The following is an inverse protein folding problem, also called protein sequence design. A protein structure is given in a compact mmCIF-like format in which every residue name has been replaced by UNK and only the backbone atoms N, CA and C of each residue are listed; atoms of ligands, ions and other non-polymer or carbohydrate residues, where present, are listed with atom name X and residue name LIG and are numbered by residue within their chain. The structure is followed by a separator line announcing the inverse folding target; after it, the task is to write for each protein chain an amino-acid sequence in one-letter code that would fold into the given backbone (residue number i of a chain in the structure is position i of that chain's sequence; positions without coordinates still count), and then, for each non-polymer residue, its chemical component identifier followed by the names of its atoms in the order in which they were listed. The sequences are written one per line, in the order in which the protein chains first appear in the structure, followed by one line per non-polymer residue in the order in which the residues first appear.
data_IF_360869433618
#
_entry.id   IF_360869433618
#
_cell.length_a   1.000
_cell.length_b   1.000
_cell.length_c   1.000
_cell.angle_alpha   90.00
_cell.angle_beta   90.00
_cell.angle_gamma   90.00
#
_symmetry.space_group_name_H-M   'P 1'
#
loop_
_entity.id
_entity.type
_entity.pdbx_description
1 polymer ?
#
# COMPACT_ATOMS: atom_id res chain seq x y z
N UNK A 1 -1.36 10.80 -16.22
CA UNK A 1 -0.62 10.54 -15.50
C UNK A 1 -0.32 8.62 -15.20
N UNK A 2 0.31 8.06 -14.93
CA UNK A 2 0.47 6.69 -15.49
C UNK A 2 0.14 5.97 -14.78
N UNK A 3 -0.81 6.56 -13.42
CA UNK A 3 -1.87 5.61 -12.61
C UNK A 3 -3.02 5.39 -13.57
N UNK A 4 -3.60 6.73 -13.89
CA UNK A 4 -4.45 6.83 -14.84
C UNK A 4 -4.79 6.22 -15.84
N UNK A 5 -4.11 5.86 -16.79
CA UNK A 5 -3.58 5.15 -17.96
C UNK A 5 -3.93 3.48 -17.51
N UNK A 6 -3.37 3.36 -16.42
CA UNK A 6 -3.45 1.83 -15.81
C UNK A 6 -5.23 1.79 -15.62
N UNK A 7 -5.45 2.65 -15.05
CA UNK A 7 -6.77 2.57 -14.51
C UNK A 7 -7.88 2.62 -15.60
N UNK A 8 -7.80 3.31 -17.02
CA UNK A 8 -8.73 3.32 -18.03
C UNK A 8 -8.09 2.10 -19.00
N UNK A 9 -7.62 1.90 -18.98
CA UNK A 9 -6.92 -0.03 -19.59
C UNK A 9 -7.82 -1.03 -18.93
N UNK A 10 -8.32 -0.52 -17.59
CA UNK A 10 -8.78 -1.71 -16.76
C UNK A 10 -10.69 -1.68 -16.41
N UNK A 11 -10.86 -0.25 -17.50
CA UNK A 11 -12.62 0.58 -17.68
C UNK A 11 -13.02 1.24 -16.43
N UNK A 12 -11.99 1.72 -15.82
CA UNK A 12 -12.36 2.69 -14.83
C UNK A 12 -12.46 4.12 -15.51
N UNK A 13 -13.50 5.01 -15.25
CA UNK A 13 -13.65 6.30 -15.43
C UNK A 13 -12.90 7.26 -14.67
N UNK A 14 -11.87 8.02 -14.70
CA UNK A 14 -11.21 8.83 -13.92
C UNK A 14 -11.26 10.21 -14.31
N UNK A 15 -11.29 11.08 -13.24
CA UNK A 15 -11.81 12.48 -12.96
C UNK A 15 -10.46 12.80 -12.49
N UNK A 16 -9.86 14.42 -12.80
CA UNK A 16 -8.73 14.63 -12.92
C UNK A 16 -9.20 15.92 -11.71
N UNK A 17 -8.90 16.90 -10.86
CA UNK A 17 -8.80 17.94 -10.44
C UNK A 17 -7.57 18.72 -10.09
N UNK A 18 -6.92 19.77 -11.08
CA UNK A 18 -5.89 20.25 -11.40
C UNK A 18 -5.87 22.41 -10.79
N UNK A 19 -5.03 22.48 -10.14
CA UNK A 19 -5.02 24.06 -9.25
C UNK A 19 -4.61 24.76 -10.92
N UNK A 20 -3.98 24.05 -11.43
CA UNK A 20 -2.47 24.94 -12.70
C UNK A 20 -2.98 24.35 -13.96
N UNK A 21 -3.91 25.93 -14.70
CA UNK A 21 -4.66 25.58 -15.43
C UNK A 21 -3.60 25.10 -16.80
N UNK A 22 -2.04 25.87 -16.83
CA UNK A 22 -1.17 25.24 -17.63
C UNK A 22 -1.47 23.76 -17.69
N UNK A 23 -1.34 23.32 -17.11
CA UNK A 23 -1.18 21.50 -16.75
C UNK A 23 -2.33 20.88 -17.49
N UNK A 24 -3.23 21.55 -18.04
CA UNK A 24 -4.59 20.97 -18.80
C UNK A 24 -4.13 20.43 -19.72
N UNK A 25 -3.57 20.94 -20.95
CA UNK A 25 -2.82 20.63 -21.98
C UNK A 25 -2.24 18.92 -21.84
N UNK A 26 -1.06 19.05 -21.11
CA UNK A 26 -0.52 18.23 -20.40
C UNK A 26 -0.86 16.89 -19.69
N UNK A 27 -2.61 17.07 -19.37
CA UNK A 27 -3.23 16.19 -18.68
C UNK A 27 -4.45 15.78 -19.87
N UNK A 28 -4.34 16.53 -20.51
CA UNK A 28 -5.34 15.97 -22.12
C UNK A 28 -4.85 14.72 -22.78
N UNK A 29 -3.75 15.02 -22.67
CA UNK A 29 -3.35 13.68 -23.21
C UNK A 29 -3.78 12.24 -22.72
N UNK A 30 -4.13 12.00 -21.42
CA UNK A 30 -4.54 11.15 -20.80
C UNK A 30 -5.56 11.40 -20.53
N UNK A 31 -6.26 12.07 -20.43
CA UNK A 31 -7.83 12.02 -19.98
C UNK A 31 -8.38 13.28 -20.66
N UNK A 32 -9.63 13.02 -21.03
CA UNK A 32 -10.83 14.34 -21.57
C UNK A 32 -11.31 14.73 -20.07
N UNK A 33 -11.42 14.29 -19.19
CA UNK A 33 -12.43 14.32 -17.65
C UNK A 33 -11.00 15.64 -16.46
N UNK A 34 -11.71 16.07 -16.85
CA UNK A 34 -10.41 17.28 -15.98
C UNK A 34 -10.92 18.20 -16.03
N UNK A 35 -11.52 19.13 -14.31
CA UNK A 35 -12.17 20.02 -13.98
C UNK A 35 -10.72 21.02 -13.30
N UNK A 36 -10.31 21.90 -14.07
CA UNK A 36 -9.61 22.98 -13.52
C UNK A 36 -10.02 23.44 -12.53
N UNK A 37 -9.42 24.00 -11.52
CA UNK A 37 -9.47 24.65 -9.55
C UNK A 37 -8.36 23.98 -8.59
N UNK A 38 -9.27 24.81 -7.46
CA UNK A 38 -8.63 24.21 -6.47
C UNK A 38 -9.39 23.52 -5.54
N UNK A 39 -9.03 22.26 -5.63
CA UNK A 39 -9.42 20.90 -4.81
C UNK A 39 -10.17 21.26 -3.23
N UNK A 40 -9.68 22.84 -2.74
CA UNK A 40 -10.44 23.14 -1.49
C UNK A 40 -11.67 23.65 -1.70
N UNK A 41 -12.01 24.22 -2.60
CA UNK A 41 -13.27 25.25 -3.13
C UNK A 41 -14.47 23.90 -3.07
N UNK A 42 -15.43 23.87 -2.66
CA UNK A 42 -16.50 23.14 -2.23
C UNK A 42 -17.32 22.83 -3.96
N UNK A 43 -17.27 23.98 -4.44
CA UNK A 43 -17.71 23.86 -6.07
C UNK A 43 -16.92 22.89 -7.31
N UNK A 44 -15.76 23.52 -7.33
CA UNK A 44 -15.06 22.26 -7.99
C UNK A 44 -15.08 20.85 -7.54
N UNK A 45 -15.00 20.37 -6.14
CA UNK A 45 -14.81 19.25 -5.58
C UNK A 45 -16.60 18.31 -6.07
N UNK A 46 -17.45 19.26 -5.95
CA UNK A 46 -18.64 18.88 -6.43
C UNK A 46 -18.63 18.91 -8.10
N UNK A 47 -17.52 19.67 -8.74
CA UNK A 47 -18.29 19.49 -10.19
C UNK A 47 -17.75 18.06 -10.25
N UNK A 48 -16.30 18.12 -9.50
CA UNK A 48 -15.59 16.69 -10.07
C UNK A 48 -16.58 15.43 -9.40
N UNK A 49 -17.30 15.60 -8.72
CA UNK A 49 -18.21 14.12 -8.84
C UNK A 49 -18.20 13.34 -7.49
N UNK A 50 -17.54 14.55 -6.75
CA UNK A 50 -17.26 13.58 -5.03
C UNK A 50 -17.85 12.59 -4.56
N UNK A 51 -19.93 12.79 -4.33
CA UNK A 51 -20.30 12.08 -4.20
C UNK A 51 -20.74 10.63 -4.63
N UNK A 52 -20.50 10.84 -5.59
CA UNK A 52 -20.42 9.57 -6.47
C UNK A 52 -19.45 8.71 -6.86
N UNK A 53 -18.19 9.27 -6.18
CA UNK A 53 -16.71 8.81 -6.49
C UNK A 53 -16.23 7.29 -5.86
N UNK A 54 -16.38 6.31 -6.62
CA UNK A 54 -16.13 4.98 -5.58
C UNK A 54 -14.83 5.23 -5.26
N UNK A 55 -13.76 6.02 -5.12
CA UNK A 55 -12.27 6.19 -4.82
C UNK A 55 -12.23 7.58 -5.08
N UNK A 56 -10.81 8.13 -4.37
CA UNK A 56 -10.64 9.42 -3.96
C UNK A 56 -8.62 9.10 -3.98
N UNK A 57 -7.96 9.71 -4.34
CA UNK A 57 -6.19 9.70 -4.50
C UNK A 57 -6.52 10.93 -4.17
N UNK A 58 -5.66 11.79 -3.40
CA UNK A 58 -5.38 12.79 -2.83
C UNK A 58 -3.61 12.86 -3.13
N UNK A 59 -3.33 13.53 -4.51
CA UNK A 59 -2.07 13.64 -4.33
C UNK A 59 -1.13 15.05 -4.11
N UNK A 60 -1.74 15.84 -3.90
CA UNK A 60 -1.05 17.26 -3.89
C UNK A 60 0.61 17.43 -3.20
N UNK A 61 0.80 18.03 -3.23
CA UNK A 61 2.34 18.08 -2.41
C UNK A 61 2.17 18.47 -1.29
N UNK A 62 1.16 19.38 -0.30
CA UNK A 62 1.01 19.67 1.06
C UNK A 62 0.56 18.72 1.92
N UNK A 63 1.27 17.63 2.54
CA UNK A 63 0.49 16.93 3.72
C UNK A 63 -0.94 17.78 4.49
N UNK A 64 -0.94 18.89 4.76
CA UNK A 64 -1.90 19.47 5.18
C UNK A 64 -3.19 19.95 4.45
N UNK A 65 -3.10 20.20 3.43
CA UNK A 65 -3.73 20.03 2.39
C UNK A 65 -4.36 18.72 1.96
N UNK A 66 -3.98 17.64 1.74
CA UNK A 66 -4.34 16.35 1.72
C UNK A 66 -4.65 15.96 2.83
N UNK A 67 -4.62 16.16 4.19
CA UNK A 67 -5.44 16.02 5.57
C UNK A 67 -6.81 16.93 5.51
N UNK A 68 -6.55 18.59 5.36
CA UNK A 68 -7.83 18.92 5.27
C UNK A 68 -9.03 18.25 4.25
N UNK A 69 -8.40 17.99 2.68
CA UNK A 69 -9.46 16.93 1.69
C UNK A 69 -9.60 15.84 2.47
N UNK A 70 -9.30 15.07 3.19
CA UNK A 70 -8.92 13.75 3.92
C UNK A 70 -10.72 13.85 4.08
N UNK A 71 -10.23 14.52 5.40
CA UNK A 71 -11.46 14.95 5.93
C UNK A 71 -13.07 15.44 5.52
N UNK A 72 -12.54 16.68 4.50
CA UNK A 72 -13.57 17.19 3.41
C UNK A 72 -14.44 15.99 2.79
N UNK A 73 -13.85 15.26 2.00
CA UNK A 73 -14.26 14.12 0.92
C UNK A 73 -14.98 12.95 1.86
N UNK A 74 -14.39 12.72 3.25
CA UNK A 74 -15.12 11.41 4.20
C UNK A 74 -16.46 12.34 4.23
N UNK A 75 -16.39 13.29 4.71
CA UNK A 75 -17.43 14.03 4.85
C UNK A 75 -18.80 13.78 4.10
N UNK A 76 -18.57 14.21 2.83
CA UNK A 76 -19.17 14.01 1.55
C UNK A 76 -19.27 12.95 0.80
N UNK A 77 -18.30 12.17 0.63
CA UNK A 77 -18.59 10.65 0.79
C UNK A 77 -17.84 9.73 2.01
N UNK A 78 -19.05 9.46 2.65
CA UNK A 78 -18.30 8.52 3.61
C UNK A 78 -17.88 7.03 3.21
N UNK A 79 -18.55 6.73 2.14
CA UNK A 79 -18.30 5.16 1.78
C UNK A 79 -17.36 5.07 0.73
N UNK A 80 -16.67 6.36 0.15
CA UNK A 80 -15.39 6.48 -0.55
C UNK A 80 -14.29 5.72 -0.58
N UNK A 81 -13.34 4.92 -1.01
CA UNK A 81 -11.67 5.16 -0.72
C UNK A 81 -11.23 5.93 -0.76
N UNK A 82 -10.46 6.41 0.36
CA UNK A 82 -9.38 7.98 0.28
C UNK A 82 -7.94 6.81 0.37
N UNK A 83 -7.66 7.16 -0.72
CA UNK A 83 -5.85 7.22 -0.73
C UNK A 83 -5.06 8.47 -0.82
N UNK A 84 -4.82 8.70 0.13
CA UNK A 84 -3.60 10.14 0.06
C UNK A 84 -2.15 9.75 0.14
N UNK A 85 -1.70 10.56 -0.69
CA UNK A 85 -0.18 10.90 -0.59
C UNK A 85 0.09 11.57 0.66
N UNK A 86 1.24 10.76 1.57
CA UNK A 86 2.21 12.04 2.20
C UNK A 86 3.36 11.94 2.02
N UNK A 87 3.84 13.23 2.46
CA UNK A 87 5.64 13.55 2.17
C UNK A 87 6.69 12.86 3.57
N UNK A 88 5.58 13.13 4.66
CA UNK A 88 6.47 13.56 5.84
C UNK A 88 5.92 12.41 6.71
N UNK A 89 6.92 11.04 7.15
CA UNK A 89 5.62 9.93 7.59
C UNK A 89 5.16 10.35 9.27
N UNK A 90 6.02 11.18 9.75
CA UNK A 90 5.06 11.46 10.84
C UNK A 90 3.78 12.26 11.13
N UNK A 91 3.00 12.39 9.86
CA UNK A 91 1.87 12.88 9.40
C UNK A 91 0.88 11.73 8.72
N UNK A 92 1.22 10.46 9.74
CA UNK A 92 0.22 9.57 8.50
C UNK A 92 -0.14 8.98 9.73
N UNK A 93 -0.12 8.90 10.90
CA UNK A 93 -1.90 8.88 11.82
C UNK A 93 -2.65 9.92 11.72
N UNK A 94 -1.82 11.42 11.48
CA UNK A 94 -2.91 12.32 11.27
C UNK A 94 -3.71 12.44 10.09
N UNK A 95 -3.36 11.97 8.61
CA UNK A 95 -3.98 11.71 7.37
C UNK A 95 -5.05 10.34 8.02
N UNK A 96 -4.75 9.23 8.59
CA UNK A 96 -5.93 8.45 9.18
C UNK A 96 -7.07 8.91 9.52
N UNK A 97 -6.61 9.53 11.25
CA UNK A 97 -7.60 10.35 11.34
C UNK A 97 -8.57 11.09 10.65
N UNK A 98 -8.28 11.95 9.82
CA UNK A 98 -8.84 12.44 8.93
C UNK A 98 -9.58 11.37 8.13
N UNK A 99 -9.69 10.54 7.73
CA UNK A 99 -10.14 9.47 7.85
C UNK A 99 -10.08 9.04 5.99
N UNK A 100 -8.77 9.00 5.76
CA UNK A 100 -7.79 8.31 4.77
C UNK A 100 -7.79 6.52 4.57
N UNK A 101 -8.05 5.87 4.26
CA UNK A 101 -7.97 4.54 4.14
C UNK A 101 -6.60 4.02 4.28
N UNK A 102 -5.79 4.59 2.56
CA UNK A 102 -4.49 4.32 2.77
C UNK A 102 -3.47 5.48 2.96
N UNK A 103 -2.29 5.81 3.10
CA UNK A 103 -1.51 6.70 3.27
C UNK A 103 -0.33 6.29 1.91
N UNK A 104 0.45 7.08 1.39
CA UNK A 104 1.28 5.90 -0.18
C UNK A 104 2.43 7.41 0.95
N UNK A 105 3.48 7.00 0.87
CA UNK A 105 4.72 7.62 1.11
C UNK A 105 5.43 7.50 0.08
N UNK A 106 5.99 8.76 -0.71
CA UNK A 106 6.88 8.40 -2.03
C UNK A 106 8.32 8.11 -1.51
N UNK A 107 9.01 8.51 -0.29
CA UNK A 107 10.16 8.18 0.34
C UNK A 107 10.45 6.65 0.63
N UNK A 108 9.33 6.13 1.36
CA UNK A 108 8.90 4.89 1.62
C UNK A 108 9.17 3.65 0.65
N UNK A 109 8.26 4.07 -0.66
CA UNK A 109 8.10 3.12 -2.31
C UNK A 109 9.66 3.31 -2.40
N UNK A 110 10.18 4.37 -2.50
CA UNK A 110 11.92 4.84 -2.81
C UNK A 110 12.71 4.00 -2.15
N UNK A 111 12.96 4.05 -0.57
CA UNK A 111 13.49 3.03 0.25
C UNK A 111 13.07 1.72 -0.01
N UNK A 112 12.03 0.88 -0.77
CA UNK A 112 11.59 -0.13 -0.45
C UNK A 112 12.36 -0.93 -1.92
N UNK A 113 11.88 0.23 -2.76
CA UNK A 113 12.57 0.11 -4.00
C UNK A 113 13.78 -0.61 -4.31
N UNK A 114 14.62 0.07 -3.60
CA UNK A 114 15.88 0.34 -3.24
C UNK A 114 16.52 -1.04 -2.38
N UNK A 115 15.69 -1.36 -1.74
CA UNK A 115 16.48 -2.42 -0.72
C UNK A 115 15.84 -3.57 -1.37
N UNK A 116 14.90 -3.62 -2.31
CA UNK A 116 14.45 -4.43 -3.21
C UNK A 116 15.50 -4.97 -4.12
N UNK A 117 15.60 -4.02 -4.62
CA UNK A 117 16.70 -4.27 -5.51
C UNK A 117 18.18 -4.80 -5.41
N UNK A 118 18.83 -4.15 -4.15
CA UNK A 118 19.77 -4.51 -2.92
C UNK A 118 19.53 -6.21 -2.86
N UNK A 119 18.65 -6.22 -2.54
CA UNK A 119 18.35 -7.91 -2.20
C UNK A 119 17.97 -8.95 -3.64
N UNK A 120 17.56 -8.25 -4.56
CA UNK A 120 17.33 -9.02 -5.70
C UNK A 120 15.84 -9.70 -5.56
N UNK A 121 14.85 -8.73 -5.24
CA UNK A 121 13.62 -9.32 -4.82
C UNK A 121 12.45 -7.90 -5.45
N UNK A 122 11.55 -8.32 -5.89
CA UNK A 122 10.58 -7.20 -6.17
C UNK A 122 9.99 -6.86 -4.82
N UNK A 123 9.40 -5.43 -5.45
CA UNK A 123 8.89 -4.60 -4.23
C UNK A 123 7.78 -4.68 -4.22
N UNK A 124 6.37 -5.27 -3.26
CA UNK A 124 5.29 -5.20 -3.08
C UNK A 124 5.34 -4.21 -2.15
N UNK A 125 4.24 -3.44 -2.05
CA UNK A 125 3.44 -2.59 -0.87
C UNK A 125 2.39 -3.14 -0.95
N UNK A 126 1.74 -3.74 0.36
CA UNK A 126 0.21 -3.81 0.81
C UNK A 126 0.02 -3.09 2.02
N UNK A 127 -0.02 -1.74 1.69
CA UNK A 127 -0.18 -1.20 2.77
C UNK A 127 0.50 -0.46 3.43
N UNK A 128 0.26 0.39 4.79
CA UNK A 128 0.82 0.94 5.82
C UNK A 128 1.48 -0.29 6.53
N UNK A 129 2.92 0.07 6.73
CA UNK A 129 3.67 -0.57 7.47
C UNK A 129 3.89 -2.13 7.56
N UNK A 130 2.60 -2.64 6.59
CA UNK A 130 3.01 -4.10 5.89
C UNK A 130 3.68 -3.87 5.20
N UNK A 131 4.47 -5.24 4.91
CA UNK A 131 5.51 -5.31 4.38
C UNK A 131 4.99 -6.85 3.63
N UNK A 132 5.36 -7.74 2.78
CA UNK A 132 5.53 -9.00 1.99
C UNK A 132 7.12 -9.26 2.36
N UNK A 133 7.65 -9.96 2.45
CA UNK A 133 9.10 -10.67 2.55
C UNK A 133 9.18 -11.91 2.46
N UNK A 134 9.77 -12.59 1.89
CA UNK A 134 10.64 -14.53 2.17
C UNK A 134 11.67 -14.57 3.10
N UNK A 135 11.46 -15.63 3.75
CA UNK A 135 13.21 -15.81 4.51
C UNK A 135 12.89 -17.29 4.33
N UNK A 136 14.49 -17.89 4.40
CA UNK A 136 14.42 -18.99 4.17
C UNK A 136 14.23 -19.70 5.64
N UNK A 137 13.30 -21.09 5.59
CA UNK A 137 12.97 -21.98 6.86
C UNK A 137 14.33 -21.90 8.01
N UNK A 138 14.68 -21.16 8.93
CA UNK A 138 15.71 -21.28 9.95
C UNK A 138 15.46 -22.61 10.54
N UNK A 139 17.25 -23.23 10.73
CA UNK A 139 17.80 -24.28 11.47
C UNK A 139 16.97 -24.67 12.50
N UNK A 140 16.55 -23.73 13.70
CA UNK A 140 15.41 -24.22 14.63
C UNK A 140 14.09 -23.95 14.26
N UNK A 141 13.58 -23.88 13.15
CA UNK A 141 12.31 -24.48 12.59
C UNK A 141 12.10 -25.70 11.69
N UNK A 142 13.66 -26.54 11.36
CA UNK A 142 13.31 -27.68 10.81
C UNK A 142 12.68 -28.71 11.57
N UNK A 143 11.77 -29.56 10.51
CA UNK A 143 11.02 -30.32 10.78
C UNK A 143 9.90 -30.48 11.87
N UNK A 144 9.67 -29.02 12.01
CA UNK A 144 8.55 -28.39 13.03
C UNK A 144 7.53 -28.36 12.47
N UNK A 145 6.06 -28.84 12.72
CA UNK A 145 5.54 -28.35 12.03
C UNK A 145 4.75 -26.72 12.00
N UNK A 146 4.32 -26.22 11.09
CA UNK A 146 4.19 -24.90 11.13
C UNK A 146 3.30 -24.53 12.87
N UNK A 147 1.98 -25.00 12.46
CA UNK A 147 1.02 -25.09 14.01
C UNK A 147 1.89 -24.39 15.43
N UNK A 148 3.17 -25.46 15.51
CA UNK A 148 3.96 -25.56 16.66
C UNK A 148 5.23 -24.58 16.19
N UNK A 149 4.92 -23.72 15.36
CA UNK A 149 6.73 -23.00 14.98
C UNK A 149 6.46 -22.08 15.82
N UNK A 150 5.49 -21.68 16.82
CA UNK A 150 5.50 -20.26 17.59
C UNK A 150 5.81 -18.89 16.82
N UNK A 151 5.48 -19.27 15.59
CA UNK A 151 5.87 -17.72 14.46
C UNK A 151 5.26 -16.55 14.94
N UNK A 152 4.25 -16.89 14.37
CA UNK A 152 2.65 -15.85 14.64
C UNK A 152 2.85 -15.91 16.36
N UNK A 153 2.52 -16.35 16.98
CA UNK A 153 2.74 -16.21 18.54
C UNK A 153 4.04 -15.09 19.27
N UNK A 154 5.31 -15.37 18.49
CA UNK A 154 6.26 -15.31 19.12
C UNK A 154 6.64 -13.25 18.37
N UNK A 155 6.35 -13.78 17.11
CA UNK A 155 6.72 -12.43 16.11
C UNK A 155 5.89 -11.42 15.64
N UNK A 156 4.27 -12.13 15.52
CA UNK A 156 2.96 -11.52 15.14
C UNK A 156 3.29 -11.69 13.72
N UNK A 157 4.06 -12.56 12.58
CA UNK A 157 4.25 -12.39 11.42
C UNK A 157 3.01 -13.74 11.23
N UNK A 158 2.24 -12.84 10.16
CA UNK A 158 1.49 -14.22 9.31
C UNK A 158 2.36 -14.64 7.96
N UNK A 159 2.08 -16.23 8.29
CA UNK A 159 2.39 -16.73 7.54
C UNK A 159 1.48 -17.09 5.88
N UNK A 160 1.52 -16.72 4.70
CA UNK A 160 1.24 -16.43 3.49
C UNK A 160 0.94 -17.84 2.22
N UNK A 161 2.57 -17.97 2.06
CA UNK A 161 3.13 -18.99 1.75
C UNK A 161 4.36 -19.61 1.80
N UNK A 162 4.22 -21.10 1.72
CA UNK A 162 5.76 -21.56 1.73
C UNK A 162 5.98 -22.31 0.15
N UNK A 163 7.45 -21.74 -0.45
CA UNK A 163 7.71 -22.22 -1.39
C UNK A 163 8.89 -23.56 -1.01
N UNK A 164 8.94 -24.16 -1.87
CA UNK A 164 10.13 -25.42 -2.17
C UNK A 164 9.60 -26.18 -2.97
N UNK A 165 11.32 -26.65 -3.83
CA UNK A 165 11.54 -27.17 -4.89
C UNK A 165 11.04 -27.07 -5.82
N UNK A 166 10.73 -25.47 -6.12
CA UNK A 166 10.31 -24.78 -7.31
C UNK A 166 8.71 -24.66 -7.14
N UNK A 167 8.32 -25.31 -5.96
CA UNK A 167 6.84 -24.99 -6.05
C UNK A 167 6.26 -24.63 -5.15
N UNK A 168 5.30 -23.52 -5.15
CA UNK A 168 4.35 -22.54 -4.14
C UNK A 168 3.55 -23.12 -3.54
N UNK A 169 3.22 -23.24 -2.32
CA UNK A 169 2.25 -23.68 -1.46
C UNK A 169 1.31 -22.49 -0.66
N UNK A 170 0.18 -21.88 -1.29
CA UNK A 170 -0.37 -20.97 -0.95
C UNK A 170 -1.03 -20.86 -0.47
N UNK A 171 -1.51 -21.74 0.64
CA UNK A 171 -1.93 -22.16 1.74
C UNK A 171 -1.89 -23.05 2.27
N UNK A 172 -0.71 -23.37 3.22
CA UNK A 172 0.21 -24.29 3.98
C UNK A 172 -0.84 -24.67 5.36
N UNK A 173 -0.94 -26.08 5.28
CA UNK A 173 -1.94 -26.61 6.35
C UNK A 173 -0.95 -26.63 7.30
N UNK A 174 -1.67 -26.19 8.59
CA UNK A 174 -0.96 -26.05 10.03
C UNK A 174 -0.42 -27.12 10.34
N UNK A 175 -0.87 -28.23 10.08
CA UNK A 175 0.50 -29.92 10.62
C UNK A 175 1.53 -29.88 9.40
N UNK A 176 1.79 -28.80 8.63
CA UNK A 176 2.54 -29.06 7.83
C UNK A 176 4.31 -28.91 7.95
N UNK A 177 5.23 -29.90 8.21
CA UNK A 177 6.25 -29.60 8.11
C UNK A 177 7.03 -28.49 7.68
N UNK A 178 7.91 -27.38 8.41
CA UNK A 178 8.60 -26.78 7.31
C UNK A 178 9.97 -27.54 7.27
N UNK A 179 10.64 -27.65 6.17
CA UNK A 179 11.77 -28.36 5.55
C UNK A 179 13.03 -27.00 4.88
N UNK A 180 14.71 -27.69 5.24
CA UNK A 180 15.22 -27.18 5.06
C UNK A 180 15.39 -27.04 3.46
N UNK A 181 15.92 -25.52 3.27
CA UNK A 181 16.07 -24.72 1.92
C UNK A 181 14.55 -24.25 1.12
N UNK A 182 13.50 -24.48 2.12
CA UNK A 182 12.21 -24.39 1.62
C UNK A 182 11.91 -22.58 2.45
N UNK A 183 11.31 -21.70 1.14
CA UNK A 183 11.37 -20.45 1.40
C UNK A 183 9.57 -20.16 2.17
N UNK A 184 9.53 -19.06 3.33
CA UNK A 184 8.07 -18.81 3.94
C UNK A 184 8.49 -17.84 3.47
N UNK A 185 7.17 -17.26 2.83
CA UNK A 185 6.00 -16.02 2.51
C UNK A 185 5.96 -15.47 3.26
N UNK A 186 5.81 -14.58 3.93
CA UNK A 186 5.58 -13.65 5.60
C UNK A 186 5.03 -12.08 4.74
N UNK A 187 3.54 -11.92 5.68
CA UNK A 187 3.07 -10.66 5.30
C UNK A 187 3.19 -10.01 7.15
N UNK A 188 3.88 -8.94 7.39
CA UNK A 188 3.99 -8.25 8.72
C UNK A 188 4.53 -7.03 8.66
N UNK A 189 4.84 -6.22 9.85
CA UNK A 189 5.85 -4.95 9.82
C UNK A 189 7.16 -5.09 9.72
N UNK A 190 7.74 -4.18 9.40
CA UNK A 190 9.54 -4.04 9.56
C UNK A 190 10.20 -4.58 11.08
N UNK A 191 9.25 -4.79 11.87
CA UNK A 191 9.72 -4.58 13.68
C UNK A 191 9.44 -5.71 13.90
N UNK A 192 8.16 -6.37 13.21
CA UNK A 192 8.06 -8.27 13.51
C UNK A 192 8.97 -8.82 12.64
N UNK A 193 9.49 -8.59 11.62
CA UNK A 193 10.67 -9.20 10.92
C UNK A 193 11.76 -9.11 11.26
N UNK A 194 12.25 -7.87 11.96
CA UNK A 194 13.46 -7.85 12.74
C UNK A 194 12.96 -8.78 13.95
N UNK A 195 11.87 -9.00 14.88
CA UNK A 195 11.96 -9.83 15.95
C UNK A 195 11.75 -11.71 15.09
N UNK A 196 11.35 -11.90 14.07
CA UNK A 196 11.93 -13.06 13.59
C UNK A 196 13.25 -13.31 13.27
N UNK A 197 14.11 -12.16 12.79
CA UNK A 197 15.30 -12.72 13.10
C UNK A 197 16.07 -12.74 13.74
N UNK A 198 16.01 -11.99 15.59
CA UNK A 198 16.64 -12.03 16.40
C UNK A 198 16.02 -13.45 17.34
N UNK A 199 15.02 -13.77 16.71
CA UNK A 199 14.29 -14.77 17.35
C UNK A 199 14.89 -16.36 16.64
N UNK A 200 14.76 -16.27 15.52
CA UNK A 200 14.82 -17.67 14.96
C UNK A 200 16.23 -17.74 14.08
N UNK A 201 16.66 -16.89 13.72
CA UNK A 201 18.22 -16.61 13.32
C UNK A 201 19.08 -16.84 14.10
#
# INVERSE_FOLDING_TARGET
CQVERELDKRGASVRIVERDPQLRESIAEVTTDVVIGDATDDRVIEQAGIRTAASLVLTTNDDATNIFLAVYCRKLNPDAIIVSRITHPSNVEAIHRAGADFAVSDSQIKIQSVLAAVRGTEPMILGEGLDMFTAEVPRSLEGTPLLDSGILARTGLAVVAIEGNGVVDPHPRPERELSRGERVLFVGTASQRDEFERVFK
#
